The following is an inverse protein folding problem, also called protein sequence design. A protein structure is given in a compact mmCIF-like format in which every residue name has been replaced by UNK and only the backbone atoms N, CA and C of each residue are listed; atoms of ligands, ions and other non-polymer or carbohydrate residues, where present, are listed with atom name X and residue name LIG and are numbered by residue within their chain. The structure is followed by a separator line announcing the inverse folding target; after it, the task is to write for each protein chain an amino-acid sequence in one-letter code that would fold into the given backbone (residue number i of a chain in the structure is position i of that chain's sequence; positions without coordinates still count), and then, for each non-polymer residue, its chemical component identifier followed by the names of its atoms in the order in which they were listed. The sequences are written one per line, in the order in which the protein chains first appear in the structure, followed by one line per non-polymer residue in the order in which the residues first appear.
data_IF_348163742953
#
_entry.id   IF_348163742953
#
_cell.length_a   1.000
_cell.length_b   1.000
_cell.length_c   1.000
_cell.angle_alpha   90.00
_cell.angle_beta   90.00
_cell.angle_gamma   90.00
#
_symmetry.space_group_name_H-M   'P 1'
#
loop_
_entity.id
_entity.type
_entity.pdbx_description
1 polymer ?
#
# COMPACT_ATOMS: atom_id res chain seq x y z
N UNK A 1 51.70 -25.65 20.71
CA UNK A 1 51.43 -23.98 20.15
C UNK A 1 51.19 -24.93 18.97
N UNK A 2 51.67 -25.35 17.94
CA UNK A 2 50.82 -25.28 16.63
C UNK A 2 49.33 -26.40 16.33
N UNK A 3 48.81 -27.16 17.78
CA UNK A 3 47.59 -27.75 17.56
C UNK A 3 46.49 -26.71 18.08
N UNK A 4 46.54 -25.19 18.98
CA UNK A 4 45.80 -24.78 19.41
C UNK A 4 45.46 -23.37 18.46
N UNK A 5 46.66 -22.99 17.92
CA UNK A 5 45.59 -22.07 16.60
C UNK A 5 45.54 -22.49 16.11
N UNK A 6 45.06 -23.87 15.62
CA UNK A 6 44.02 -24.56 14.27
C UNK A 6 42.34 -24.81 15.23
N UNK A 7 42.40 -24.92 16.21
CA UNK A 7 41.49 -25.14 16.71
C UNK A 7 40.62 -23.77 17.03
N UNK A 8 41.44 -22.40 17.29
CA UNK A 8 40.90 -21.06 17.22
C UNK A 8 40.81 -20.71 16.10
N UNK A 9 40.99 -20.74 15.05
CA UNK A 9 41.03 -20.13 13.46
C UNK A 9 39.66 -21.28 13.26
N UNK A 10 39.48 -22.46 13.54
CA UNK A 10 38.24 -23.19 13.10
C UNK A 10 37.07 -22.69 14.03
N UNK A 11 37.09 -22.25 15.23
CA UNK A 11 36.09 -21.77 16.55
C UNK A 11 35.57 -20.12 15.38
N UNK A 12 37.01 -19.06 15.16
CA UNK A 12 36.26 -18.23 14.49
C UNK A 12 35.75 -18.14 13.14
N UNK A 13 35.90 -18.84 12.44
CA UNK A 13 35.38 -19.49 10.77
C UNK A 13 33.88 -19.91 11.20
N UNK A 14 33.37 -20.60 12.26
CA UNK A 14 32.27 -21.63 12.35
C UNK A 14 31.43 -20.30 13.22
N UNK A 15 32.20 -19.13 13.98
CA UNK A 15 30.73 -17.96 14.61
C UNK A 15 31.16 -16.87 13.01
N UNK A 16 31.94 -16.85 12.68
CA UNK A 16 31.57 -15.89 10.81
C UNK A 16 30.33 -16.97 10.39
N UNK A 17 30.70 -18.37 10.46
CA UNK A 17 29.71 -18.78 9.00
C UNK A 17 28.07 -18.81 10.16
N UNK A 18 27.95 -19.03 12.19
CA UNK A 18 26.72 -18.68 12.30
C UNK A 18 26.42 -17.34 12.07
N UNK A 19 27.15 -16.23 12.39
CA UNK A 19 27.12 -14.90 12.35
C UNK A 19 26.11 -13.96 11.23
N UNK A 20 26.72 -14.68 10.08
CA UNK A 20 26.51 -14.75 8.45
C UNK A 20 25.21 -15.26 8.37
N UNK A 21 25.06 -16.30 8.84
CA UNK A 21 23.79 -17.65 9.01
C UNK A 21 22.80 -16.63 9.39
N UNK A 22 22.87 -16.38 10.55
CA UNK A 22 22.12 -15.44 11.05
C UNK A 22 21.53 -14.26 10.74
N UNK A 23 22.39 -13.43 9.83
CA UNK A 23 22.18 -12.51 8.67
C UNK A 23 21.62 -13.11 7.68
N UNK A 24 21.58 -14.04 7.52
CA UNK A 24 20.63 -14.59 6.07
C UNK A 24 19.81 -15.27 6.75
N UNK A 25 19.32 -15.36 7.70
CA UNK A 25 17.97 -15.94 8.51
C UNK A 25 17.05 -14.73 9.24
N UNK A 26 17.53 -13.71 9.19
CA UNK A 26 16.72 -12.48 8.88
C UNK A 26 16.22 -12.08 8.05
N UNK A 27 16.68 -12.75 6.56
CA UNK A 27 16.29 -12.65 5.59
C UNK A 27 14.83 -13.82 5.18
N UNK A 28 13.98 -12.83 5.61
CA UNK A 28 12.68 -13.10 5.14
C UNK A 28 12.18 -13.72 4.10
N UNK A 29 11.03 -14.71 4.52
CA UNK A 29 10.95 -16.02 3.62
C UNK A 29 10.34 -15.76 2.15
N UNK A 30 10.35 -14.51 1.90
CA UNK A 30 10.39 -13.62 0.57
C UNK A 30 10.53 -14.53 -0.89
N UNK A 31 9.88 -15.14 -1.59
CA UNK A 31 10.83 -15.68 -2.86
C UNK A 31 10.99 -13.41 -3.45
N UNK A 32 12.12 -13.33 -3.96
CA UNK A 32 12.35 -12.27 -4.83
C UNK A 32 11.27 -12.30 -5.34
N UNK A 33 10.72 -11.13 -5.71
CA UNK A 33 9.95 -10.48 -7.38
C UNK A 33 10.90 -10.82 -8.19
N UNK A 34 10.63 -11.26 -9.14
CA UNK A 34 11.17 -11.23 -10.32
C UNK A 34 11.82 -9.85 -10.73
N UNK A 35 13.12 -10.36 -11.32
CA UNK A 35 13.88 -9.39 -11.97
C UNK A 35 12.75 -9.03 -12.79
N UNK A 36 11.59 -8.06 -12.64
CA UNK A 36 10.90 -7.57 -14.11
C UNK A 36 12.26 -6.30 -14.22
N UNK A 37 12.47 -6.57 -15.73
CA UNK A 37 13.73 -5.36 -15.71
C UNK A 37 12.75 -4.11 -15.19
N UNK A 38 13.51 -3.15 -14.68
CA UNK A 38 12.18 -2.05 -14.18
C UNK A 38 12.12 -1.18 -15.85
N UNK A 39 11.00 -1.50 -16.02
CA UNK A 39 10.53 -1.44 -17.20
C UNK A 39 10.89 -0.07 -18.04
N UNK A 40 11.98 -0.54 -18.83
CA UNK A 40 12.73 0.30 -20.27
C UNK A 40 12.17 0.72 -21.24
N UNK A 41 11.10 2.27 -20.75
CA UNK A 41 10.32 2.85 -21.44
C UNK A 41 11.02 4.27 -21.81
N UNK A 42 11.95 4.61 -21.68
CA UNK A 42 12.49 5.74 -22.55
C UNK A 42 12.37 6.84 -22.17
N UNK A 43 12.00 7.17 -21.30
CA UNK A 43 10.62 9.00 -21.11
C UNK A 43 10.75 8.80 -19.06
N UNK A 44 10.85 10.35 -18.89
CA UNK A 44 10.27 10.37 -17.54
C UNK A 44 8.83 10.38 -17.23
N UNK A 45 8.42 9.28 -15.83
CA UNK A 45 7.54 8.79 -15.29
C UNK A 45 7.65 7.90 -14.84
N UNK A 46 6.56 6.80 -14.01
CA UNK A 46 6.13 5.69 -13.62
C UNK A 46 6.10 4.62 -14.47
N UNK A 47 6.16 3.59 -13.68
CA UNK A 47 6.09 1.73 -14.52
C UNK A 47 4.83 1.50 -15.39
N UNK A 48 4.63 1.33 -16.16
CA UNK A 48 3.27 1.19 -17.14
C UNK A 48 2.10 0.23 -16.01
N UNK A 49 0.58 0.46 -15.92
CA UNK A 49 0.21 -0.20 -15.38
C UNK A 49 0.21 -1.62 -16.46
N UNK A 50 0.07 -2.44 -17.36
CA UNK A 50 0.25 -3.15 -17.71
C UNK A 50 1.50 -4.17 -17.51
N UNK A 51 1.99 -3.93 -17.10
CA UNK A 51 3.55 -4.09 -16.54
C UNK A 51 3.47 -4.68 -15.38
N UNK A 52 2.73 -4.38 -14.17
CA UNK A 52 2.57 -4.79 -13.28
C UNK A 52 1.50 -5.73 -12.63
N UNK A 53 1.51 -6.70 -11.85
CA UNK A 53 1.20 -7.88 -11.40
C UNK A 53 0.59 -7.80 -10.37
N UNK A 54 -0.81 -8.68 -10.37
CA UNK A 54 -1.08 -8.61 -8.93
C UNK A 54 -1.57 -7.33 -7.99
N UNK A 55 -2.46 -6.90 -8.78
CA UNK A 55 -3.24 -5.95 -8.30
C UNK A 55 -4.58 -6.03 -7.92
N UNK A 56 -5.01 -5.11 -6.19
CA UNK A 56 -6.29 -5.60 -5.42
C UNK A 56 -6.44 -4.20 -5.14
N UNK A 57 -7.77 -3.84 -4.86
CA UNK A 57 -8.15 -2.41 -4.41
C UNK A 57 -9.55 -2.63 -3.68
N UNK A 58 -10.08 -2.11 -2.88
CA UNK A 58 -11.62 -1.56 -2.03
C UNK A 58 -12.49 -0.21 -2.91
N UNK A 59 -13.44 -0.24 -2.66
CA UNK A 59 -14.01 1.34 -3.64
C UNK A 59 -15.20 1.37 -2.91
N UNK A 60 -15.32 2.95 -2.80
CA UNK A 60 -17.21 3.50 -2.41
C UNK A 60 -17.69 3.70 -3.83
N UNK A 61 -19.09 3.88 -3.50
CA UNK A 61 -19.96 3.92 -4.27
C UNK A 61 -20.43 5.84 -4.06
N UNK A 62 -19.86 6.20 -5.27
CA UNK A 62 -20.14 7.64 -4.92
C UNK A 62 -21.94 8.87 -5.25
N UNK A 63 -23.03 7.88 -5.73
CA UNK A 63 -24.30 8.04 -5.83
C UNK A 63 -24.43 8.28 -4.52
N UNK A 64 -24.16 7.88 -3.80
CA UNK A 64 -24.56 8.06 -2.00
C UNK A 64 -23.64 9.06 -1.61
N UNK A 65 -22.80 9.43 -2.41
CA UNK A 65 -22.31 10.85 -2.01
C UNK A 65 -23.32 11.93 -1.98
N UNK A 66 -23.89 11.95 -3.14
CA UNK A 66 -24.90 12.53 -3.98
C UNK A 66 -26.01 12.82 -3.40
N UNK A 67 -26.49 11.19 -3.24
CA UNK A 67 -27.51 11.09 -2.03
C UNK A 67 -27.49 11.80 -1.01
N UNK A 68 -26.31 11.82 0.08
CA UNK A 68 -25.87 12.33 1.24
C UNK A 68 -25.65 13.99 1.60
N UNK A 69 -25.89 14.44 0.23
CA UNK A 69 -25.78 16.17 -0.05
C UNK A 69 -24.99 16.37 -0.88
N UNK A 70 -23.93 15.75 -1.34
CA UNK A 70 -22.59 16.12 -1.99
C UNK A 70 -21.50 16.20 -0.94
N UNK A 71 -21.60 15.28 -0.17
CA UNK A 71 -20.18 15.36 1.48
C UNK A 71 -19.80 14.43 1.10
N UNK A 72 -18.65 13.88 1.03
CA UNK A 72 -18.42 12.55 0.31
C UNK A 72 -18.33 11.56 1.88
N UNK A 73 -17.64 12.40 2.58
CA UNK A 73 -17.17 11.72 4.00
C UNK A 73 -18.32 11.59 4.87
N UNK A 74 -19.90 11.29 3.96
CA UNK A 74 -21.31 10.87 4.30
C UNK A 74 -21.32 9.74 3.83
N UNK A 75 -20.87 9.46 3.16
CA UNK A 75 -21.13 7.94 1.89
C UNK A 75 -20.26 6.94 2.02
N UNK A 76 -19.13 6.80 2.52
CA UNK A 76 -17.88 5.81 3.08
C UNK A 76 -19.22 5.35 3.99
N UNK A 77 -20.15 3.73 3.75
CA UNK A 77 -20.78 3.10 4.10
C UNK A 77 -20.73 1.93 3.75
N UNK A 78 -20.44 1.75 2.37
CA UNK A 78 -20.74 0.47 1.96
C UNK A 78 -19.86 0.17 0.99
N UNK A 79 -18.81 -1.39 0.83
CA UNK A 79 -18.43 -1.94 -0.11
C UNK A 79 -18.95 -2.30 -0.88
N UNK A 80 -18.49 -2.54 -2.23
CA UNK A 80 -19.43 -3.58 -2.85
C UNK A 80 -18.48 -4.61 -4.04
N UNK A 81 -19.55 -5.69 -4.39
CA UNK A 81 -19.29 -6.42 -5.49
C UNK A 81 -19.21 -6.56 -6.67
N UNK A 82 -18.60 -6.95 -7.07
CA UNK A 82 -17.88 -7.29 -8.37
C UNK A 82 -19.47 -7.41 -9.49
N UNK A 83 -20.39 -7.40 -8.78
CA UNK A 83 -21.70 -7.48 -9.11
C UNK A 83 -22.90 -6.01 -8.75
N UNK A 84 -22.26 -4.83 -8.24
CA UNK A 84 -22.80 -3.99 -7.14
C UNK A 84 -23.11 -3.81 -6.05
N UNK A 85 -23.47 -5.49 -5.15
CA UNK A 85 -24.19 -5.70 -3.99
C UNK A 85 -23.01 -5.16 -2.89
N UNK A 86 -23.66 -4.51 -1.77
CA UNK A 86 -22.76 -4.49 -0.62
C UNK A 86 -22.40 -5.94 -0.08
N UNK A 87 -20.79 -5.83 0.18
CA UNK A 87 -20.15 -7.07 0.55
C UNK A 87 -18.94 -6.02 1.28
N UNK A 88 -18.83 -5.80 2.97
CA UNK A 88 -18.07 -5.14 3.25
C UNK A 88 -16.61 -6.46 3.79
N UNK A 89 -15.64 -5.46 3.91
CA UNK A 89 -14.09 -6.07 4.31
C UNK A 89 -13.25 -6.63 2.44
N UNK A 90 -14.39 -6.09 1.14
CA UNK A 90 -13.88 -6.98 0.02
C UNK A 90 -12.70 -6.30 -0.24
N UNK A 91 -12.08 -7.40 -1.09
CA UNK A 91 -10.89 -6.54 -2.00
C UNK A 91 -11.34 -7.10 -3.43
N UNK A 92 -11.36 -6.64 -4.59
CA UNK A 92 -11.41 -7.05 -6.19
C UNK A 92 -9.96 -6.87 -6.54
N UNK A 93 -9.99 -8.14 -7.11
CA UNK A 93 -8.42 -8.11 -8.12
C UNK A 93 -8.49 -7.56 -9.29
N UNK A 94 -7.22 -6.55 -10.19
CA UNK A 94 -7.29 -6.57 -11.58
C UNK A 94 -6.16 -6.47 -11.65
N UNK A 95 -6.27 -6.60 -13.69
CA UNK A 95 -4.78 -7.34 -13.96
C UNK A 95 -4.22 -6.27 -14.70
N UNK A 96 -5.14 -4.99 -14.46
CA UNK A 96 -3.98 -3.73 -15.13
C UNK A 96 -4.44 -3.28 -17.12
N UNK A 97 -4.88 -4.79 -17.42
CA UNK A 97 -5.40 -4.89 -18.88
C UNK A 97 -6.47 -4.13 -19.64
N UNK A 98 -6.28 -3.48 -20.68
CA UNK A 98 -7.34 -2.55 -21.87
C UNK A 98 -7.74 -4.15 -22.58
N UNK A 99 -9.04 -5.05 -21.80
CA UNK A 99 -9.32 -6.25 -22.72
C UNK A 99 -9.77 -6.22 -24.15
N UNK A 100 -9.25 -6.98 -24.77
CA UNK A 100 -9.74 -6.93 -26.38
C UNK A 100 -10.73 -7.66 -26.42
N UNK A 101 -11.52 -8.03 -25.51
CA UNK A 101 -12.78 -9.39 -25.45
C UNK A 101 -13.43 -9.11 -24.39
N UNK A 102 -14.88 -8.70 -24.86
CA UNK A 102 -15.89 -8.68 -23.19
C UNK A 102 -15.96 -9.59 -22.60
N UNK A 103 -14.68 -9.16 -21.48
CA UNK A 103 -14.61 -10.29 -20.06
C UNK A 103 -13.84 -9.88 -19.54
N UNK A 104 -14.49 -9.18 -18.06
CA UNK A 104 -13.82 -9.69 -16.86
C UNK A 104 -12.50 -10.62 -16.96
N UNK A 105 -11.04 -10.01 -16.81
CA UNK A 105 -10.15 -11.29 -17.52
C UNK A 105 -10.26 -12.40 -16.99
N UNK A 106 -11.08 -12.54 -15.37
CA UNK A 106 -11.77 -13.76 -14.90
C UNK A 106 -12.10 -13.86 -13.12
N UNK A 107 -11.43 -12.65 -12.46
CA UNK A 107 -11.76 -12.45 -11.35
C UNK A 107 -13.25 -11.59 -10.72
N UNK A 108 -13.41 -13.04 -10.72
CA UNK A 108 -15.05 -13.28 -9.41
C UNK A 108 -14.63 -13.03 -7.96
N UNK A 109 -14.69 -11.81 -7.87
CA UNK A 109 -14.27 -11.24 -6.12
C UNK A 109 -13.12 -12.15 -5.88
N UNK A 110 -11.88 -11.14 -5.51
CA UNK A 110 -10.55 -11.80 -5.24
C UNK A 110 -10.58 -12.04 -3.65
N UNK A 111 -11.23 -11.84 -2.75
CA UNK A 111 -11.11 -12.23 -1.63
C UNK A 111 -11.85 -11.22 -0.61
N UNK A 112 -12.38 -11.96 0.34
CA UNK A 112 -13.34 -11.17 1.56
C UNK A 112 -12.63 -10.95 2.89
N UNK A 113 -11.97 -10.04 3.75
CA UNK A 113 -11.53 -10.18 5.10
C UNK A 113 -12.82 -10.78 5.54
N UNK A 114 -12.96 -11.34 6.63
CA UNK A 114 -13.69 -11.86 7.84
C UNK A 114 -14.11 -10.88 8.98
N UNK A 115 -14.36 -9.54 8.59
CA UNK A 115 -14.89 -8.60 8.86
C UNK A 115 -15.77 -8.44 9.67
N UNK A 116 -16.55 -9.46 9.72
CA UNK A 116 -17.89 -10.28 10.51
C UNK A 116 -17.68 -10.50 11.79
N UNK A 117 -15.84 -11.12 11.71
CA UNK A 117 -15.36 -11.65 13.15
C UNK A 117 -14.66 -10.28 13.88
N UNK A 118 -14.71 -9.27 13.50
CA UNK A 118 -13.75 -7.92 13.84
C UNK A 118 -15.48 -7.20 14.70
N UNK A 119 -14.86 -6.93 16.69
CA UNK A 119 -16.05 -6.86 17.46
C UNK A 119 -16.10 -5.08 16.60
N UNK A 120 -17.51 -4.52 16.06
CA UNK A 120 -17.53 -3.26 15.39
C UNK A 120 -17.10 -3.32 14.78
N UNK A 121 -16.34 -3.92 13.91
CA UNK A 121 -15.86 -3.84 12.07
C UNK A 121 -17.12 -4.21 11.11
N UNK A 122 -18.09 -3.55 11.14
CA UNK A 122 -18.53 -3.95 10.03
C UNK A 122 -18.52 -2.35 9.07
N UNK A 123 -17.29 -2.23 8.68
CA UNK A 123 -17.15 -0.95 8.27
C UNK A 123 -16.20 -1.76 6.63
N UNK A 124 -16.22 -0.68 6.20
CA UNK A 124 -15.23 -0.68 4.55
C UNK A 124 -14.11 -0.80 4.87
N UNK A 125 -13.23 -1.23 3.72
CA UNK A 125 -12.13 -1.33 3.72
C UNK A 125 -11.32 -0.28 3.42
N UNK A 126 -11.17 1.12 4.10
CA UNK A 126 -10.46 2.33 4.01
C UNK A 126 -8.74 2.26 3.93
N UNK A 127 -8.14 0.94 3.72
CA UNK A 127 -7.11 1.09 3.48
C UNK A 127 -6.59 -0.09 3.08
N UNK A 128 -5.50 -0.29 1.95
CA UNK A 128 -4.85 -1.87 1.50
C UNK A 128 -3.45 -1.67 1.52
N UNK A 129 -2.63 -3.01 1.81
CA UNK A 129 -1.50 -2.58 1.91
C UNK A 129 -1.13 -4.32 2.03
N UNK A 130 0.21 -4.76 1.61
CA UNK A 130 1.23 -5.57 2.04
C UNK A 130 1.90 -5.44 3.40
N UNK A 131 2.11 -6.40 3.82
CA UNK A 131 2.72 -6.13 4.99
C UNK A 131 4.30 -5.73 4.79
N UNK A 132 5.21 -6.37 3.60
CA UNK A 132 6.30 -6.20 3.46
C UNK A 132 6.41 -5.60 1.75
N UNK A 133 5.73 -4.49 1.61
CA UNK A 133 5.58 -3.60 0.26
C UNK A 133 7.04 -2.81 -0.04
N UNK A 134 6.89 -4.08 -1.35
CA UNK A 134 8.50 -4.02 -1.96
C UNK A 134 9.75 -2.37 -2.06
N UNK A 135 8.44 -1.41 -2.20
CA UNK A 135 8.60 -0.17 -2.76
C UNK A 135 8.80 0.98 -1.33
N UNK A 136 8.17 0.66 -0.29
CA UNK A 136 8.39 1.10 0.89
C UNK A 136 9.10 2.52 1.14
N UNK A 137 10.59 1.65 1.50
CA UNK A 137 11.82 2.54 1.55
C UNK A 137 12.24 3.53 -0.05
N UNK A 138 11.88 3.16 -1.19
CA UNK A 138 12.13 3.46 -2.07
C UNK A 138 10.89 5.04 -2.24
N UNK A 139 9.97 4.65 -1.55
CA UNK A 139 9.13 6.27 -1.76
C UNK A 139 9.48 6.54 -0.44
N UNK A 140 9.89 6.59 0.81
CA UNK A 140 10.55 7.04 1.69
C UNK A 140 11.88 7.40 1.54
N UNK A 141 12.65 7.53 0.89
CA UNK A 141 14.18 7.94 0.21
C UNK A 141 13.52 8.53 -0.58
N UNK A 142 12.42 8.98 -1.54
CA UNK A 142 11.96 9.60 -2.71
C UNK A 142 13.44 9.16 -3.80
N UNK A 143 13.29 7.47 -4.33
CA UNK A 143 13.74 7.07 -5.07
C UNK A 143 12.75 6.04 -6.26
N UNK A 144 11.57 5.77 -5.28
CA UNK A 144 10.34 5.23 -6.54
C UNK A 144 9.61 6.20 -6.57
N UNK A 145 8.44 5.91 -8.20
CA UNK A 145 7.37 6.80 -7.99
C UNK A 145 6.25 6.35 -6.70
N UNK A 146 5.52 7.35 -5.95
CA UNK A 146 4.38 7.14 -5.26
C UNK A 146 3.00 7.33 -5.98
N UNK A 147 2.46 6.14 -6.14
CA UNK A 147 0.89 6.42 -6.12
C UNK A 147 -0.32 6.91 -5.50
N UNK A 148 -0.66 7.47 -5.41
CA UNK A 148 -2.02 7.54 -5.37
C UNK A 148 -3.90 7.38 -5.76
N UNK A 149 -4.75 7.76 -4.83
CA UNK A 149 -5.75 8.21 -5.19
C UNK A 149 -6.28 9.30 -4.21
N UNK A 150 -7.43 9.76 -4.66
CA UNK A 150 -7.89 11.11 -3.97
C UNK A 150 -9.36 11.20 -3.76
N UNK A 151 -9.56 11.27 -2.78
CA UNK A 151 -11.87 11.28 -2.99
C UNK A 151 -11.94 12.69 -3.74
N UNK A 152 -13.29 12.07 -4.36
CA UNK A 152 -14.11 12.83 -5.36
C UNK A 152 -13.06 13.40 -6.90
N UNK A 153 -11.94 12.54 -6.69
CA UNK A 153 -11.36 12.83 -8.66
C UNK A 153 -11.77 12.56 -9.46
N UNK A 154 -13.54 12.21 -9.54
CA UNK A 154 -13.97 12.45 -10.50
C UNK A 154 -13.81 13.36 -11.42
N UNK A 155 -13.55 13.34 -12.70
CA UNK A 155 -13.41 14.20 -13.62
C UNK A 155 -14.65 14.59 -14.74
N UNK A 156 -15.31 16.07 -13.75
CA UNK A 156 -16.47 16.57 -14.32
C UNK A 156 -16.36 16.85 -15.66
N UNK A 157 -14.91 17.07 -15.94
CA UNK A 157 -15.35 17.83 -17.83
C UNK A 157 -14.64 16.68 -18.69
N UNK A 158 -14.91 15.14 -18.10
CA UNK A 158 -15.62 14.20 -19.33
C UNK A 158 -17.55 13.83 -19.37
N UNK A 159 -17.36 14.92 -20.70
CA UNK A 159 -18.51 15.03 -21.06
C UNK A 159 -18.31 14.48 -22.37
N UNK A 160 -18.87 13.21 -22.40
CA UNK A 160 -18.87 12.81 -24.04
C UNK A 160 -19.70 13.16 -25.10
N UNK A 161 -19.37 13.45 -26.17
CA UNK A 161 -20.08 14.37 -27.21
C UNK A 161 -21.99 14.52 -26.98
N UNK A 162 -22.46 13.68 -26.40
CA UNK A 162 -24.17 13.39 -26.01
C UNK A 162 -24.56 12.58 -25.31
N UNK A 163 -23.57 12.21 -24.53
CA UNK A 163 -23.69 11.19 -23.41
C UNK A 163 -23.72 11.63 -21.64
N UNK A 164 -23.96 10.78 -21.35
CA UNK A 164 -24.42 10.77 -19.97
C UNK A 164 -22.50 11.24 -19.11
N UNK A 165 -22.32 11.56 -17.97
CA UNK A 165 -20.87 12.16 -17.93
C UNK A 165 -20.68 10.97 -17.06
N UNK A 166 -19.17 10.62 -17.79
CA UNK A 166 -18.73 8.97 -17.19
C UNK A 166 -17.64 9.77 -16.60
N UNK A 167 -17.88 9.58 -14.82
CA UNK A 167 -16.91 9.73 -14.20
C UNK A 167 -15.57 8.97 -13.91
N UNK A 168 -14.53 9.03 -13.59
CA UNK A 168 -13.47 8.63 -13.80
C UNK A 168 -12.74 8.26 -11.87
N UNK A 169 -12.72 7.05 -11.68
CA UNK A 169 -11.42 7.74 -10.55
C UNK A 169 -9.83 7.18 -11.00
N UNK A 170 -8.89 7.66 -10.32
CA UNK A 170 -7.89 8.24 -10.75
C UNK A 170 -6.82 7.90 -9.99
N UNK A 171 -5.79 6.56 -10.64
CA UNK A 171 -4.88 6.59 -9.49
C UNK A 171 -3.50 7.37 -10.71
N UNK A 172 -3.21 8.44 -9.24
CA UNK A 172 -2.25 9.32 -9.66
C UNK A 172 -0.67 8.96 -9.94
N UNK A 173 0.26 9.56 -10.13
CA UNK A 173 1.35 8.75 -9.57
C UNK A 173 2.71 11.00 -9.52
N UNK A 174 3.14 10.77 -8.43
CA UNK A 174 3.77 11.39 -8.18
C UNK A 174 5.76 10.91 -8.38
N UNK A 175 6.80 11.37 -9.16
CA UNK A 175 8.29 10.58 -9.04
C UNK A 175 8.87 11.61 -8.52
N UNK A 176 10.30 10.92 -8.01
CA UNK A 176 11.06 11.14 -7.12
C UNK A 176 11.35 12.87 -8.20
N UNK A 177 11.34 13.41 -9.02
CA UNK A 177 11.75 14.64 -9.35
C UNK A 177 10.84 15.62 -9.66
N UNK A 178 9.32 15.31 -9.13
CA UNK A 178 8.28 16.14 -8.92
C UNK A 178 7.69 16.08 -10.36
N UNK A 179 7.49 15.50 -11.05
CA UNK A 179 6.83 14.45 -12.76
C UNK A 179 5.79 14.23 -11.68
N UNK A 180 4.82 14.56 -12.29
CA UNK A 180 3.43 13.87 -11.93
C UNK A 180 2.42 13.83 -12.87
N UNK A 181 1.30 12.95 -12.70
CA UNK A 181 0.12 12.69 -13.65
C UNK A 181 -0.79 11.66 -12.90
N UNK A 182 -1.70 11.19 -14.54
CA UNK A 182 -2.27 9.81 -13.60
C UNK A 182 -2.02 9.05 -14.30
N UNK A 183 -1.74 7.58 -13.65
CA UNK A 183 -1.18 6.28 -13.97
C UNK A 183 -1.92 5.70 -14.35
N UNK A 184 -3.09 5.42 -13.63
CA UNK A 184 -4.24 4.70 -14.12
C UNK A 184 -5.26 5.47 -14.29
N UNK A 185 -6.64 5.27 -15.54
CA UNK A 185 -7.89 5.70 -15.34
C UNK A 185 -8.59 4.39 -14.74
N UNK A 186 -9.56 4.35 -13.83
CA UNK A 186 -10.54 3.61 -13.57
C UNK A 186 -12.08 4.13 -14.05
N UNK A 187 -12.18 3.20 -15.18
CA UNK A 187 -13.98 3.95 -15.79
C UNK A 187 -15.03 3.72 -14.94
N UNK A 188 -15.52 4.45 -14.58
CA UNK A 188 -16.77 5.19 -13.45
C UNK A 188 -18.11 4.35 -14.62
N UNK A 189 -18.26 3.14 -14.32
CA UNK A 189 -19.11 2.50 -15.72
C UNK A 189 -20.53 3.51 -15.44
N UNK A 190 -21.63 3.46 -16.54
CA UNK A 190 -22.60 4.31 -16.93
C UNK A 190 -23.31 3.50 -15.63
N UNK A 191 -24.21 3.90 -14.74
CA UNK A 191 -25.08 3.28 -14.02
C UNK A 191 -26.34 2.95 -14.73
N UNK A 192 -26.75 1.74 -14.71
CA UNK A 192 -28.13 1.28 -15.12
C UNK A 192 -27.88 0.56 -16.54
N UNK A 193 -27.15 -0.45 -17.23
CA UNK A 193 -27.32 -1.01 -18.39
C UNK A 193 -26.27 -2.50 -17.99
N UNK A 194 -26.35 -3.22 -17.03
CA UNK A 194 -26.03 -4.93 -17.07
C UNK A 194 -24.74 -5.16 -17.11
N UNK A 195 -24.60 -6.55 -16.52
CA UNK A 195 -23.49 -7.15 -16.56
C UNK A 195 -22.54 -6.88 -17.61
N UNK A 196 -21.93 -5.92 -18.16
CA UNK A 196 -20.48 -5.71 -18.57
C UNK A 196 -19.14 -5.52 -18.48
N UNK A 197 -18.16 -6.45 -18.93
CA UNK A 197 -17.20 -7.56 -18.60
C UNK A 197 -15.95 -6.13 -18.21
N UNK A 198 -15.17 -6.38 -16.77
CA UNK A 198 -13.92 -6.19 -16.86
C UNK A 198 -14.29 -5.37 -15.34
N UNK A 199 -13.08 -4.84 -14.34
CA UNK A 199 -12.76 -3.51 -13.83
C UNK A 199 -13.74 -2.14 -14.32
N UNK A 200 -13.45 -2.23 -15.56
CA UNK A 200 -13.82 -0.90 -16.15
C UNK A 200 -15.20 -1.19 -16.29
N UNK A 201 -16.01 -2.61 -15.99
CA UNK A 201 -17.67 -1.94 -16.33
C UNK A 201 -18.34 -2.15 -15.06
N UNK A 202 -17.69 -2.40 -13.57
CA UNK A 202 -18.47 -1.64 -12.76
C UNK A 202 -17.75 -0.62 -12.04
N UNK A 203 -19.01 0.88 -11.06
CA UNK A 203 -18.51 1.86 -11.10
C UNK A 203 -17.17 2.05 -9.98
N UNK A 204 -16.15 2.08 -9.86
CA UNK A 204 -15.37 2.54 -9.16
C UNK A 204 -15.08 4.01 -9.11
N UNK A 205 -15.64 5.05 -8.17
CA UNK A 205 -15.92 5.88 -8.23
C UNK A 205 -15.01 6.86 -6.96
N UNK A 206 -14.77 5.96 -5.88
CA UNK A 206 -13.56 6.60 -5.31
C UNK A 206 -13.00 5.30 -4.99
N UNK A 207 -11.27 5.36 -4.58
CA UNK A 207 -10.84 4.15 -4.83
C UNK A 207 -10.11 4.18 -3.26
N UNK A 208 -10.27 3.61 -2.12
CA UNK A 208 -9.99 3.76 -0.91
C UNK A 208 -9.41 2.53 -0.29
N UNK A 209 -8.20 2.33 -1.50
CA UNK A 209 -7.54 1.10 -1.22
C UNK A 209 -6.47 0.66 -2.58
N UNK A 210 -5.66 0.43 -2.33
CA UNK A 210 -4.71 0.23 -3.61
C UNK A 210 -3.47 -1.09 -2.85
N UNK A 211 -3.23 -1.79 -3.21
CA UNK A 211 -2.44 -2.80 -3.51
C UNK A 211 -1.71 -3.28 -5.04
N UNK A 212 -0.45 -2.93 -5.21
CA UNK A 212 -0.35 -3.29 -6.65
C UNK A 212 1.04 -3.95 -6.29
N UNK A 213 1.72 -4.43 -5.75
CA UNK A 213 2.97 -4.98 -5.46
C UNK A 213 3.10 -6.40 -4.23
N UNK A 214 1.88 -7.57 -4.33
CA UNK A 214 2.04 -8.15 -3.49
C UNK A 214 3.44 -9.43 -3.28
N UNK A 215 3.09 -10.35 -2.44
CA UNK A 215 4.17 -11.26 -2.75
C UNK A 215 3.87 -12.28 -3.87
N UNK A 216 4.12 -11.69 -5.03
CA UNK A 216 5.01 -12.38 -6.63
C UNK A 216 4.74 -13.73 -6.71
N UNK A 217 4.63 -14.52 -7.79
CA UNK A 217 3.78 -15.71 -7.04
C UNK A 217 4.31 -16.75 -7.05
N UNK A 218 3.54 -18.10 -6.56
CA UNK A 218 4.06 -19.39 -7.13
C UNK A 218 4.89 -19.48 -8.14
N UNK A 219 4.70 -18.75 -9.46
CA UNK A 219 5.38 -18.57 -10.58
C UNK A 219 5.01 -17.52 -11.57
N UNK A 220 5.82 -16.58 -12.05
CA UNK A 220 5.10 -15.77 -13.27
C UNK A 220 4.98 -15.79 -14.54
N UNK A 221 5.43 -15.22 -15.50
CA UNK A 221 5.68 -15.82 -16.70
C UNK A 221 6.84 -14.75 -17.61
N UNK A 222 7.93 -15.13 -18.67
CA UNK A 222 8.42 -14.16 -19.15
C UNK A 222 8.24 -13.97 -20.70
N UNK A 223 9.16 -12.98 -21.44
CA UNK A 223 8.63 -13.16 -22.99
C UNK A 223 9.42 -14.08 -23.83
N UNK A 224 9.82 -15.16 -22.98
CA UNK A 224 10.64 -16.14 -24.00
C UNK A 224 9.86 -17.12 -24.10
N UNK A 225 8.58 -17.62 -23.26
CA UNK A 225 7.49 -18.62 -23.71
C UNK A 225 7.82 -19.51 -22.68
N UNK A 226 8.66 -19.67 -21.86
CA UNK A 226 8.48 -20.90 -20.56
C UNK A 226 6.90 -20.69 -20.06
N UNK A 227 7.00 -21.59 -18.91
CA UNK A 227 5.39 -21.53 -18.08
C UNK A 227 6.35 -21.15 -16.63
N UNK A 228 5.58 -20.08 -16.26
CA UNK A 228 5.31 -19.88 -14.76
C UNK A 228 4.10 -19.62 -14.02
N UNK A 229 3.92 -19.64 -12.96
CA UNK A 229 2.09 -19.59 -12.59
C UNK A 229 1.73 -18.53 -11.08
N UNK A 230 0.98 -17.76 -11.69
CA UNK A 230 0.41 -16.74 -10.42
C UNK A 230 -0.76 -17.38 -10.27
N UNK A 231 -1.88 -16.38 -9.29
CA UNK A 231 -2.76 -17.22 -8.42
C UNK A 231 -3.47 -17.46 -9.53
N UNK A 232 -4.91 -17.94 -8.70
CA UNK A 232 -6.11 -18.85 -8.63
C UNK A 232 -6.23 -20.16 -9.53
N UNK A 233 -5.43 -20.51 -10.55
CA UNK A 233 -5.70 -21.76 -11.11
C UNK A 233 -5.53 -23.28 -10.46
N UNK A 234 -6.40 -23.88 -10.19
CA UNK A 234 -6.78 -25.49 -9.57
C UNK A 234 -6.54 -25.94 -8.46
N UNK A 235 -7.64 -25.70 -7.45
CA UNK A 235 -8.10 -26.14 -6.43
C UNK A 235 -7.43 -25.98 -5.19
N UNK A 236 -7.17 -24.65 -4.65
CA UNK A 236 -7.08 -23.60 -3.65
C UNK A 236 -6.30 -23.26 -2.72
N UNK A 237 -5.44 -22.22 -3.22
CA UNK A 237 -5.31 -21.54 -2.10
C UNK A 237 -5.42 -19.79 -2.66
N UNK A 238 -6.43 -19.04 -1.98
CA UNK A 238 -6.30 -17.92 -1.81
C UNK A 238 -4.67 -17.16 -1.96
N UNK A 239 -4.69 -16.22 -2.83
CA UNK A 239 -3.46 -15.85 -2.86
C UNK A 239 -3.64 -13.97 -3.11
N UNK A 240 -4.59 -13.85 -2.49
CA UNK A 240 -4.82 -12.21 -2.23
C UNK A 240 -3.61 -11.66 -1.25
N UNK A 241 -2.86 -11.02 -1.42
CA UNK A 241 -1.36 -9.96 -1.01
C UNK A 241 -1.43 -8.80 0.00
N UNK A 242 -2.27 -8.22 -0.04
CA UNK A 242 -3.18 -7.52 1.02
C UNK A 242 -3.07 -7.92 2.04
N UNK A 243 -2.54 -8.07 3.46
CA UNK A 243 -2.73 -8.64 4.47
C UNK A 243 -2.37 -7.84 5.59
N UNK A 244 -2.65 -6.18 5.14
CA UNK A 244 -2.88 -5.31 5.76
C UNK A 244 -3.82 -3.90 5.38
N UNK A 245 -4.91 -3.85 6.69
CA UNK A 245 -6.08 -2.95 5.84
C UNK A 245 -6.41 -2.00 6.95
N UNK A 246 -6.97 -1.07 6.87
CA UNK A 246 -7.64 -0.06 7.63
C UNK A 246 -9.65 -0.55 7.28
N UNK A 247 -9.97 0.12 8.35
CA UNK A 247 -11.24 -0.40 8.06
C UNK A 247 -12.05 1.07 8.64
N UNK A 248 -13.19 2.16 7.83
CA UNK A 248 -14.20 2.94 8.35
C UNK A 248 -13.93 2.66 10.36
N UNK A 249 -13.95 3.77 10.58
CA UNK A 249 -13.98 4.04 12.29
C UNK A 249 -12.97 2.83 13.47
N UNK A 250 -11.71 3.10 12.91
CA UNK A 250 -10.49 3.08 13.94
C UNK A 250 -11.09 2.94 15.23
N UNK A 251 -11.85 4.21 15.72
CA UNK A 251 -12.14 4.67 17.05
C UNK A 251 -12.76 3.66 17.88
N UNK A 252 -14.08 2.93 16.97
CA UNK A 252 -15.17 1.65 17.09
C UNK A 252 -14.49 0.76 17.24
N UNK A 253 -13.56 0.05 16.59
CA UNK A 253 -12.56 -1.28 16.30
C UNK A 253 -11.27 -1.27 17.59
N UNK A 254 -10.75 0.08 17.98
CA UNK A 254 -9.53 0.22 18.86
C UNK A 254 -8.27 -0.01 18.08
N UNK A 255 -8.18 -0.54 17.16
CA UNK A 255 -7.36 -0.44 15.95
C UNK A 255 -7.19 0.29 14.49
N UNK A 256 -6.24 1.03 14.51
CA UNK A 256 -6.59 1.48 13.30
C UNK A 256 -5.60 0.71 12.13
N UNK A 257 -4.82 -0.46 11.81
CA UNK A 257 -4.60 -1.20 11.08
C UNK A 257 -4.74 -2.62 11.71
N UNK A 258 -5.46 -3.64 10.72
CA UNK A 258 -5.57 -4.90 10.73
C UNK A 258 -4.48 -6.02 10.22
N UNK A 259 -3.97 -7.28 10.64
CA UNK A 259 -3.21 -8.22 10.23
C UNK A 259 -4.12 -9.03 9.81
N UNK A 260 -4.29 -9.54 8.42
CA UNK A 260 -5.25 -10.86 7.71
C UNK A 260 -4.15 -12.22 7.82
N UNK A 261 -3.68 -13.02 8.75
CA UNK A 261 -3.35 -14.54 8.34
C UNK A 261 -4.33 -15.26 7.37
N UNK A 262 -3.72 -15.64 6.02
CA UNK A 262 -4.19 -16.09 4.86
C UNK A 262 -4.24 -17.01 5.26
N UNK A 263 -3.13 -17.95 6.12
CA UNK A 263 -3.47 -19.51 6.59
C UNK A 263 -4.12 -19.57 7.94
N UNK A 264 -4.71 -19.48 8.24
CA UNK A 264 -5.49 -19.16 9.80
C UNK A 264 -6.53 -18.79 9.61
N UNK A 265 -6.49 -17.66 8.43
CA UNK A 265 -8.20 -17.26 8.31
C UNK A 265 -8.69 -16.61 9.40
N UNK A 266 -7.96 -15.64 9.99
CA UNK A 266 -8.27 -14.85 11.00
C UNK A 266 -7.18 -13.41 10.47
N UNK A 267 -8.39 -12.82 11.32
CA UNK A 267 -8.20 -11.40 11.28
C UNK A 267 -7.42 -10.64 13.02
N UNK A 268 -6.28 -10.50 12.86
CA UNK A 268 -6.37 -9.91 14.19
C UNK A 268 -5.62 -8.00 13.96
N UNK A 269 -5.95 -7.31 14.79
CA UNK A 269 -5.51 -6.02 15.15
C UNK A 269 -4.03 -5.61 15.08
N UNK A 270 -3.75 -5.13 14.01
CA UNK A 270 -1.81 -4.83 13.73
C UNK A 270 -1.54 -3.59 14.47
N UNK A 271 -2.14 -2.36 14.17
CA UNK A 271 -1.38 -0.79 14.51
C UNK A 271 -2.65 -0.55 15.67
N UNK A 272 -2.63 -0.27 17.14
CA UNK A 272 -3.60 0.09 18.26
C UNK A 272 -3.85 1.86 17.43
N UNK A 273 -4.86 2.11 17.80
CA UNK A 273 -5.69 3.41 17.16
C UNK A 273 -4.91 4.16 18.21
N UNK A 274 -4.65 4.16 19.55
CA UNK A 274 -3.98 5.09 20.06
C UNK A 274 -3.11 5.43 20.04
N UNK A 275 -1.97 4.45 19.14
CA UNK A 275 -0.87 5.49 18.59
C UNK A 275 -0.56 5.75 17.41
N UNK A 276 -1.60 5.79 16.44
CA UNK A 276 -2.03 6.40 15.20
C UNK A 276 -2.38 7.94 15.71
N UNK A 277 -3.14 7.99 16.60
CA UNK A 277 -3.85 9.34 17.41
C UNK A 277 -2.55 9.63 17.83
N UNK A 278 -1.67 9.60 18.73
CA UNK A 278 -0.57 10.01 19.22
C UNK A 278 0.53 10.28 18.04
N UNK A 279 0.55 9.48 17.40
CA UNK A 279 1.43 10.07 16.11
C UNK A 279 1.15 10.90 15.60
N UNK A 280 -0.73 11.59 14.82
CA UNK A 280 -1.03 12.66 14.66
C UNK A 280 -0.81 13.86 15.42
N UNK A 281 -1.15 13.48 16.82
CA UNK A 281 -1.36 14.78 17.41
C UNK A 281 0.10 15.26 17.98
N UNK A 282 0.95 14.21 17.90
CA UNK A 282 2.32 14.79 17.82
C UNK A 282 3.41 15.54 16.35
N UNK A 283 2.51 15.63 15.30
CA UNK A 283 3.07 15.99 13.88
C UNK A 283 1.92 17.41 14.24
N UNK A 284 0.68 17.57 14.47
CA UNK A 284 -0.42 18.83 14.54
C UNK A 284 -0.13 19.22 15.51
N UNK A 285 0.39 18.88 16.79
CA UNK A 285 0.41 19.82 17.87
C UNK A 285 1.74 19.45 18.88
N UNK A 286 2.60 18.72 18.48
CA UNK A 286 3.74 18.36 19.03
C UNK A 286 3.71 17.86 20.71
N UNK A 287 3.67 18.94 21.78
CA UNK A 287 3.14 18.21 23.53
C UNK A 287 1.84 18.22 23.50
N UNK A 288 1.22 18.97 22.37
CA UNK A 288 0.27 19.05 22.90
C UNK A 288 -1.34 17.86 22.76
N UNK A 289 -2.61 17.40 22.61
CA UNK A 289 -3.56 16.75 22.46
C UNK A 289 -4.77 17.36 22.12
N UNK A 290 -5.30 16.67 20.98
CA UNK A 290 -6.98 16.79 20.73
C UNK A 290 -7.71 16.86 21.80
N UNK A 291 -8.83 17.11 21.55
CA UNK A 291 -9.92 17.21 22.52
C UNK A 291 -10.34 15.33 22.19
N UNK A 292 -11.20 15.13 23.03
CA UNK A 292 -11.78 13.58 23.26
C UNK A 292 -12.64 13.22 21.97
N UNK A 293 -13.39 14.16 21.60
CA UNK A 293 -14.08 14.13 20.50
C UNK A 293 -13.56 14.29 19.19
N UNK A 294 -12.15 15.03 19.00
CA UNK A 294 -11.20 15.32 17.87
C UNK A 294 -11.07 14.12 17.61
N UNK A 295 -10.06 13.40 18.58
CA UNK A 295 -9.54 12.33 18.60
C UNK A 295 -10.34 10.74 18.03
N UNK A 296 -12.19 10.63 18.51
CA UNK A 296 -12.57 9.57 17.62
C UNK A 296 -12.82 10.05 15.76
N UNK A 297 -12.23 11.28 15.68
CA UNK A 297 -12.43 11.29 14.32
C UNK A 297 -11.15 11.31 13.50
N UNK A 298 -9.89 10.66 13.73
CA UNK A 298 -8.57 10.26 13.56
C UNK A 298 -8.98 8.94 12.76
N UNK A 299 -9.00 8.57 11.49
CA UNK A 299 -8.93 7.10 10.75
C UNK A 299 -8.19 7.46 10.05
N UNK A 300 -7.72 6.14 9.30
CA UNK A 300 -6.58 6.05 8.45
C UNK A 300 -7.28 5.68 7.09
N UNK A 301 -7.15 6.23 6.34
CA UNK A 301 -7.78 6.41 4.93
C UNK A 301 -6.42 5.87 3.65
N UNK A 302 -5.61 5.56 4.01
CA UNK A 302 -4.71 4.83 3.33
C UNK A 302 -3.23 4.48 3.88
N UNK A 303 -2.58 3.32 3.02
CA UNK A 303 -1.69 2.64 4.03
C UNK A 303 -0.59 1.96 3.25
N UNK A 304 0.73 2.32 3.27
CA UNK A 304 1.82 1.35 3.03
C UNK A 304 2.45 0.67 3.94
N UNK A 305 3.01 -0.39 4.22
CA UNK A 305 3.40 -1.01 5.56
C UNK A 305 4.56 -1.87 5.19
N UNK A 306 5.13 -1.57 5.74
CA UNK A 306 6.78 -2.36 6.26
C UNK A 306 6.90 -3.05 7.60
N UNK A 307 6.39 -4.31 8.31
CA UNK A 307 6.39 -5.00 8.96
C UNK A 307 7.99 -5.86 8.92
N UNK A 308 8.57 -6.03 10.01
CA UNK A 308 10.02 -6.27 10.01
C UNK A 308 10.19 -6.92 11.10
N UNK A 309 9.62 -8.38 11.09
CA UNK A 309 9.90 -9.30 12.70
C UNK A 309 9.25 -10.43 12.51
N UNK A 310 7.78 -10.72 13.06
CA UNK A 310 7.13 -11.66 13.34
C UNK A 310 5.89 -10.87 12.79
N UNK A 311 5.23 -11.23 11.54
CA UNK A 311 4.56 -10.94 10.43
C UNK A 311 3.01 -10.87 11.33
N UNK A 312 2.18 -9.75 11.22
CA UNK A 312 1.19 -9.34 11.49
C UNK A 312 1.47 -8.54 13.39
N UNK A 313 2.20 -8.14 13.60
CA UNK A 313 2.72 -7.72 14.87
C UNK A 313 3.42 -6.57 15.03
N UNK A 314 2.86 -5.34 15.27
CA UNK A 314 3.62 -3.89 14.59
C UNK A 314 4.68 -3.80 16.65
N UNK A 315 6.25 -4.45 15.96
CA UNK A 315 6.98 -4.42 16.72
C UNK A 315 8.08 -3.43 16.21
N UNK A 316 9.20 -3.32 17.09
CA UNK A 316 10.49 -2.59 16.65
C UNK A 316 11.22 -2.41 15.36
N UNK A 317 10.86 -1.83 14.64
CA UNK A 317 11.65 -1.56 13.78
C UNK A 317 10.84 -1.47 12.40
N UNK A 318 9.26 -1.63 12.35
CA UNK A 318 8.53 -1.47 11.64
C UNK A 318 8.01 -0.32 11.33
N UNK A 319 7.40 0.32 10.42
CA UNK A 319 7.04 1.36 9.70
C UNK A 319 5.89 1.32 8.84
N UNK A 320 4.80 2.29 8.95
CA UNK A 320 3.96 2.74 8.12
C UNK A 320 4.16 4.03 7.57
N UNK A 321 3.28 3.96 6.01
CA UNK A 321 3.07 5.43 5.02
C UNK A 321 1.55 5.47 5.65
N UNK A 322 0.86 6.15 5.62
CA UNK A 322 -0.72 6.49 5.88
C UNK A 322 -1.06 7.75 5.60
N UNK A 323 -2.32 7.81 5.42
CA UNK A 323 -3.43 9.23 4.83
C UNK A 323 -4.48 9.51 6.28
N UNK A 324 -4.89 10.47 6.84
CA UNK A 324 -5.96 10.03 7.75
C UNK A 324 -7.37 10.90 7.13
N UNK A 325 -8.54 10.35 7.19
CA UNK A 325 -9.84 11.18 6.53
C UNK A 325 -9.42 12.72 7.57
N UNK A 326 -10.47 13.77 6.57
CA UNK A 326 -10.06 15.44 7.10
C UNK A 326 -11.11 15.44 8.09
N UNK A 327 -10.04 15.87 9.00
CA UNK A 327 -11.18 16.30 10.00
C UNK A 327 -10.80 17.73 10.40
N UNK A 328 -12.44 18.09 10.40
CA UNK A 328 -12.90 19.66 9.52
C UNK A 328 -12.71 20.42 11.17
N UNK A 329 -12.20 21.18 11.65
CA UNK A 329 -12.55 21.83 12.77
C UNK A 329 -11.84 21.49 14.14
N UNK A 330 -10.83 20.59 14.46
CA UNK A 330 -10.42 19.92 15.24
C UNK A 330 -10.21 20.85 16.41
N UNK A 331 -10.86 20.12 17.40
CA UNK A 331 -9.88 20.95 18.92
C UNK A 331 -9.16 20.66 19.84
N UNK A 332 -8.57 21.32 20.58
CA UNK A 332 -7.43 20.63 21.35
C UNK A 332 -8.49 20.59 22.95
N UNK A 333 -7.68 19.62 23.42
CA UNK A 333 -7.81 19.11 25.03
C UNK A 333 -8.37 20.19 25.95
N UNK A 334 -8.48 21.85 25.51
CA UNK A 334 -9.17 22.38 26.16
C UNK A 334 -10.48 23.09 25.47
N UNK A 335 -10.93 22.23 24.47
CA UNK A 335 -11.97 22.63 23.65
C UNK A 335 -11.32 24.25 22.74
N UNK A 336 -10.41 24.56 22.37
CA UNK A 336 -10.04 25.38 21.68
C UNK A 336 -10.06 25.18 20.11
N UNK A 337 -10.04 25.80 19.14
CA UNK A 337 -10.20 25.13 17.50
C UNK A 337 -8.88 25.56 17.00
N UNK A 338 -8.16 24.47 16.37
CA UNK A 338 -6.93 24.07 15.48
C UNK A 338 -7.55 24.21 13.98
N UNK A 339 -6.42 24.20 13.19
CA UNK A 339 -6.15 24.74 11.81
C UNK A 339 -6.92 23.00 11.12
N UNK A 340 -7.83 23.09 9.96
CA UNK A 340 -8.26 21.50 10.07
C UNK A 340 -7.33 20.82 9.37
N UNK A 341 -7.20 19.52 9.46
CA UNK A 341 -6.60 18.39 8.90
C UNK A 341 -7.16 18.23 7.22
N UNK A 342 -6.64 17.98 6.06
CA UNK A 342 -7.72 17.84 4.85
C UNK A 342 -7.87 16.75 4.58
N UNK A 343 -6.25 15.80 4.90
CA UNK A 343 -6.44 14.43 4.49
C UNK A 343 -5.60 14.44 3.52
N UNK A 344 -4.53 15.78 3.04
CA UNK A 344 -3.37 15.45 1.95
C UNK A 344 -2.44 15.19 2.55
N UNK A 345 -2.35 14.72 3.81
CA UNK A 345 -1.01 14.76 4.52
C UNK A 345 -0.96 13.10 4.38
N UNK A 346 0.32 12.84 3.46
CA UNK A 346 0.84 11.17 3.75
C UNK A 346 2.19 11.26 4.95
N UNK A 347 1.84 10.58 6.39
CA UNK A 347 2.62 10.48 7.35
C UNK A 347 3.52 9.49 7.55
N UNK A 348 4.39 9.32 7.81
CA UNK A 348 5.57 8.60 8.08
C UNK A 348 5.99 8.04 9.09
N UNK A 349 5.36 6.76 9.85
CA UNK A 349 5.16 6.70 11.65
C UNK A 349 6.64 5.27 11.40
N UNK A 350 7.49 5.29 12.23
CA UNK A 350 8.81 4.55 12.82
C UNK A 350 8.11 4.04 13.96
N UNK A 351 8.20 2.78 14.35
CA UNK A 351 8.24 2.12 15.09
C UNK A 351 9.76 1.79 16.11
N UNK A 352 10.48 2.35 16.58
CA UNK A 352 11.65 2.62 16.53
C UNK A 352 11.72 1.98 18.61
N UNK A 353 12.83 1.45 18.72
CA UNK A 353 13.18 0.98 20.16
C UNK A 353 13.00 2.33 21.30
N UNK A 354 12.93 3.21 21.04
CA UNK A 354 12.41 4.80 21.90
C UNK A 354 11.17 5.55 21.95
N UNK A 355 10.40 4.33 21.10
CA UNK A 355 8.86 5.00 20.42
C UNK A 355 8.54 5.18 19.52
N UNK A 356 7.35 5.82 18.73
CA UNK A 356 7.03 5.85 17.63
C UNK A 356 7.04 7.16 17.52
N UNK A 357 7.90 7.31 15.83
CA UNK A 357 8.53 8.70 15.48
C UNK A 357 7.79 9.15 14.22
N UNK A 358 6.91 9.73 14.17
CA UNK A 358 5.83 10.17 13.03
C UNK A 358 7.27 11.27 12.50
N UNK A 359 6.91 11.19 11.44
CA UNK A 359 7.53 12.92 10.23
C UNK A 359 6.37 12.89 9.12
N UNK A 360 6.34 13.64 8.30
CA UNK A 360 5.36 14.08 7.49
C UNK A 360 6.43 13.40 5.69
N UNK A 361 5.76 12.59 5.03
CA UNK A 361 6.72 12.10 4.18
C UNK A 361 7.31 13.29 2.90
N UNK A 362 8.67 13.06 2.48
CA UNK A 362 9.35 13.93 1.92
C UNK A 362 9.58 12.89 0.46
N UNK A 363 8.35 13.79 -0.71
CA UNK A 363 8.37 12.73 -1.75
C UNK A 363 8.72 14.24 -3.03
N UNK A 364 9.02 14.17 -4.46
CA UNK A 364 8.10 14.61 -5.01
C UNK A 364 9.03 16.06 -5.20
N UNK A 365 10.39 16.56 -4.46
CA UNK A 365 11.03 17.83 -4.05
C UNK A 365 9.91 18.61 -3.01
N UNK A 366 8.91 18.11 -2.77
CA UNK A 366 7.91 18.72 -1.37
C UNK A 366 7.62 18.03 -0.25
N UNK A 367 6.85 18.18 0.56
CA UNK A 367 6.34 17.63 1.92
C UNK A 367 5.23 17.56 1.87
N UNK A 368 4.43 16.18 1.99
CA UNK A 368 3.24 16.11 2.39
C UNK A 368 2.60 16.65 3.67
N UNK A 369 2.20 17.62 3.81
CA UNK A 369 1.76 18.10 4.78
C UNK A 369 0.84 19.56 4.42
N UNK A 370 -0.02 19.63 5.29
CA UNK A 370 -0.74 20.64 5.22
C UNK A 370 -1.10 21.90 4.34
N UNK A 371 0.10 22.23 3.82
CA UNK A 371 0.78 23.41 3.13
C UNK A 371 0.71 22.81 1.61
N UNK A 372 0.63 21.46 1.40
CA UNK A 372 0.82 20.87 0.09
C UNK A 372 -0.58 20.84 -0.32
N UNK A 373 -0.88 22.13 -1.12
CA UNK A 373 -2.00 22.17 -1.83
C UNK A 373 -2.50 20.84 -2.89
N UNK A 374 -3.16 19.59 -2.35
CA UNK A 374 -3.42 18.59 -3.16
C UNK A 374 -4.22 18.75 -4.57
N UNK A 375 -5.26 19.32 -4.01
CA UNK A 375 -6.49 19.85 -4.48
C UNK A 375 -6.24 20.71 -5.87
N UNK A 376 -5.30 21.47 -5.71
CA UNK A 376 -5.08 22.36 -6.45
C UNK A 376 -3.40 21.76 -7.23
N UNK A 377 -3.26 20.86 -6.69
CA UNK A 377 -1.81 20.73 -7.66
C UNK A 377 -2.41 19.48 -8.85
N UNK A 378 -3.62 18.38 -8.54
CA UNK A 378 -4.16 17.50 -9.32
C UNK A 378 -4.89 17.90 -9.85
N UNK A 379 -5.80 19.05 -9.50
CA UNK A 379 -6.77 19.51 -9.91
C UNK A 379 -8.32 19.67 -9.70
N UNK A 380 -8.46 18.59 -8.40
CA UNK A 380 -9.57 18.14 -7.54
C UNK A 380 -10.55 19.10 -6.68
N UNK A 381 -11.12 18.65 -5.92
CA UNK A 381 -11.89 19.60 -4.92
C UNK A 381 -11.71 19.40 -3.65
N UNK A 382 -11.09 18.14 -3.50
CA UNK A 382 -11.26 17.39 -1.66
C UNK A 382 -9.58 17.06 -1.90
N UNK A 383 -9.04 17.17 -0.71
CA UNK A 383 -7.35 16.81 -0.78
C UNK A 383 -7.12 15.40 -0.39
N UNK A 384 -8.13 14.79 0.36
CA UNK A 384 -8.36 13.55 0.89
C UNK A 384 -7.20 12.26 -0.07
N UNK A 385 -6.63 11.44 0.69
CA UNK A 385 -5.87 10.34 0.06
C UNK A 385 -6.25 9.35 0.39
N UNK A 386 -7.19 8.70 -0.47
CA UNK A 386 -7.80 7.18 0.20
C UNK A 386 -7.03 5.71 -0.36
N UNK A 387 -5.77 5.98 -1.27
CA UNK A 387 -4.99 5.02 -1.44
C UNK A 387 -3.69 5.71 -1.50
N UNK A 388 -2.61 4.58 -1.42
CA UNK A 388 -1.44 4.89 -1.35
C UNK A 388 -0.50 3.45 -1.65
N UNK A 389 0.56 3.72 -2.89
CA UNK A 389 1.21 2.32 -3.14
C UNK A 389 2.47 3.46 -3.65
N UNK A 390 3.27 1.85 -5.02
CA UNK A 390 4.34 2.77 -5.38
C UNK A 390 4.58 2.18 -7.01
N UNK A 391 5.67 2.44 -7.36
CA UNK A 391 6.03 1.86 -8.56
C UNK A 391 7.35 2.36 -8.91
N UNK A 392 7.80 1.65 -9.61
CA UNK A 392 9.75 1.56 -10.03
C UNK A 392 9.76 3.15 -10.94
N UNK A 393 10.64 3.89 -11.03
CA UNK A 393 10.84 4.73 -12.20
C UNK A 393 11.43 4.31 -13.37
N UNK A 394 11.10 5.64 -14.37
CA UNK A 394 11.14 4.35 -15.70
C UNK A 394 12.90 5.74 -15.86
N UNK A 395 13.43 6.54 -15.06
CA UNK A 395 14.62 7.00 -15.44
C UNK A 395 16.17 6.10 -16.23
N UNK A 396 16.12 4.71 -16.37
CA UNK A 396 17.72 4.07 -16.85
C UNK A 396 18.34 4.07 -15.58
N UNK A 397 18.12 4.42 -14.60
CA UNK A 397 18.78 3.59 -13.46
C UNK A 397 17.90 3.12 -12.98
N UNK A 398 18.87 1.83 -12.85
CA UNK A 398 17.93 0.57 -12.17
C UNK A 398 17.91 0.51 -10.88
N UNK A 399 16.82 0.60 -10.36
CA UNK A 399 16.66 0.65 -8.86
C UNK A 399 17.74 -0.37 -8.13
N UNK A 400 18.29 0.31 -7.53
CA UNK A 400 20.11 -0.30 -7.01
C UNK A 400 19.46 -1.65 -6.14
N UNK A 401 18.79 -3.08 -6.39
CA UNK A 401 17.97 -3.80 -5.90
C UNK A 401 18.95 -4.43 -4.96
N UNK A 402 19.08 -4.44 -3.51
CA UNK A 402 19.94 -5.22 -2.95
C UNK A 402 20.00 -6.68 -3.66
N UNK A 403 21.73 -6.68 -3.62
CA UNK A 403 22.30 -8.53 -4.56
C UNK A 403 22.91 -8.58 -2.82
N UNK A 404 22.19 -9.55 -2.17
CA UNK A 404 22.38 -10.17 -0.95
C UNK A 404 23.65 -11.24 -1.32
N UNK A 405 23.16 -11.82 -2.68
CA UNK A 405 24.29 -12.67 -3.41
C UNK A 405 25.51 -12.06 -3.68
N UNK A 406 26.11 -11.32 -4.09
CA UNK A 406 27.16 -10.09 -4.34
C UNK A 406 27.97 -10.29 -3.01
N UNK A 407 27.79 -9.88 -1.97
CA UNK A 407 28.20 -9.66 -0.82
C UNK A 407 28.52 -11.04 0.08
N UNK A 408 27.66 -12.24 0.12
CA UNK A 408 27.54 -13.21 0.43
C UNK A 408 28.92 -14.06 -0.58
N UNK A 409 28.53 -14.09 -1.55
CA UNK A 409 29.43 -14.64 -2.56
C UNK A 409 30.85 -13.95 -2.56
N UNK A 410 30.77 -12.87 -2.11
CA UNK A 410 32.04 -12.07 -2.11
C UNK A 410 33.18 -12.62 -0.65
N UNK A 411 31.92 -12.52 0.60
CA UNK A 411 32.47 -12.77 1.72
C UNK A 411 33.28 -14.71 1.68
N UNK A 412 32.04 -15.50 0.81
CA UNK A 412 32.85 -16.92 0.53
C UNK A 412 34.15 -17.35 -0.22
N UNK A 413 33.67 -16.23 -1.17
CA UNK A 413 35.56 -16.64 -1.74
C UNK A 413 36.28 -15.92 -1.27
N UNK A 414 36.46 -14.80 -0.05
CA UNK A 414 37.16 -14.28 0.59
C UNK A 414 37.98 -15.42 1.57
N UNK A 415 37.04 -16.41 2.25
CA UNK A 415 36.69 -17.10 3.02
C UNK A 415 37.36 -17.96 2.66
N UNK A 416 37.45 -18.65 1.28
CA UNK A 416 38.11 -19.99 0.62
C UNK A 416 39.33 -19.66 -0.12
N UNK A 417 39.71 -18.54 -0.04
CA UNK A 417 41.08 -18.36 -0.76
C UNK A 417 42.44 -18.52 0.49
N UNK A 418 42.14 -17.82 2.11
CA UNK A 418 42.88 -19.26 2.85
C UNK A 418 43.14 -20.04 2.64
N UNK A 419 42.08 -21.31 2.49
CA UNK A 419 42.18 -22.34 2.30
C UNK A 419 43.28 -23.35 1.27
N UNK A 420 42.71 -22.81 0.16
CA UNK A 420 43.30 -23.03 -1.35
C UNK A 420 45.01 -23.22 -0.72
N UNK A 421 45.59 -22.20 -0.17
CA UNK A 421 46.84 -22.33 0.00
C UNK A 421 47.71 -23.10 1.03
N UNK A 422 46.78 -24.12 1.48
CA UNK A 422 47.30 -25.15 2.13
C UNK A 422 47.23 -26.08 1.55
N UNK A 423 46.88 -26.59 0.67
CA UNK A 423 47.33 -27.78 -0.45
C UNK A 423 48.85 -26.77 -1.22
#
# INVERSE_FOLDING_TARGET
MKRSQRSLRALIALAAVTAAAHLTQAGDYYTKAPHLPTVNVGGEGATPVSDVFGKEYSHTNWLRVQDSGGDPRLANLEDHDAFGNIDPGQVVSWDGLKGAFDGNSGSTNAFDFPVESIPNGSGQVDALANHGDFLFKQVVNNEASLLFSVTGDLDSSSTLPNGPVVAKAHIHYEDPVGGQGVWAEIEAGTVGSGPGPGVNHHAVADLDGLEVWGPEPPSHTNPNNDPVSEGYLNNGSITADADRFSLDNDSSTGFSVFSYDVAAKSVSGYIPFFDIVTAVEKLFLGDGSFSSETRLLVDVDATMVRDVGEVGRWDVGDELLFSIDPIDQPLDVTGAPLPSIDGGEIIHLENTAAGLLPSFLKHGGHVWDTAFDVAGTFGYYFEDIDALEAVGTLDGTEIDTPEPATLALLIFGLAALPLRRQR
#
